data_IF_068307663191
#
_entry.id   IF_068307663191
#
_cell.length_a   1.000
_cell.length_b   1.000
_cell.length_c   1.000
_cell.angle_alpha   90.00
_cell.angle_beta   90.00
_cell.angle_gamma   90.00
#
_symmetry.space_group_name_H-M   'P 1'
#
loop_
_entity.id
_entity.type
_entity.pdbx_description
1 polymer ?
#
# COMPACT_ATOMS: atom_id res chain seq x y z
N UNK A 1 -37.32 0.86 18.86
CA UNK A 1 -35.68 0.01 18.75
C UNK A 1 -35.25 -0.19 17.67
N UNK A 2 -36.21 -0.56 16.67
CA UNK A 2 -36.10 -0.73 15.04
C UNK A 2 -35.22 0.41 14.39
N UNK A 3 -35.60 1.85 14.74
CA UNK A 3 -35.19 2.84 13.94
C UNK A 3 -34.17 2.99 14.26
N UNK A 4 -33.01 2.83 15.59
CA UNK A 4 -31.68 2.55 16.50
C UNK A 4 -30.78 1.91 15.52
N UNK A 5 -31.66 0.46 15.40
CA UNK A 5 -30.91 -0.46 14.41
C UNK A 5 -30.59 -0.29 13.40
N UNK A 6 -31.47 0.44 12.48
CA UNK A 6 -31.49 0.76 10.82
C UNK A 6 -30.29 1.88 11.02
N UNK A 7 -30.24 3.39 12.06
CA UNK A 7 -29.20 4.49 12.15
C UNK A 7 -27.48 3.75 12.23
N UNK A 8 -27.42 2.65 13.06
CA UNK A 8 -26.60 2.05 13.30
C UNK A 8 -25.67 1.67 12.26
N UNK A 9 -26.84 0.98 11.32
CA UNK A 9 -26.40 0.24 10.08
C UNK A 9 -25.88 1.28 9.14
N UNK A 10 -27.08 2.14 9.26
CA UNK A 10 -26.04 3.37 8.25
C UNK A 10 -24.80 4.16 8.41
N UNK A 11 -24.73 4.45 9.77
CA UNK A 11 -23.62 4.85 9.70
C UNK A 11 -22.55 4.07 9.64
N UNK A 12 -22.53 2.45 9.96
CA UNK A 12 -21.27 1.93 9.87
C UNK A 12 -20.89 1.80 8.39
N UNK A 13 -21.94 1.99 7.25
CA UNK A 13 -21.84 1.56 6.30
C UNK A 13 -21.00 3.01 5.38
N UNK A 14 -21.84 4.22 6.39
CA UNK A 14 -20.73 5.18 5.79
C UNK A 14 -19.35 5.50 6.15
N UNK A 15 -19.07 4.65 7.04
CA UNK A 15 -17.65 4.54 7.76
C UNK A 15 -16.51 3.61 6.61
N UNK A 16 -17.03 2.67 6.14
CA UNK A 16 -15.94 1.81 5.80
C UNK A 16 -15.23 2.50 4.39
N UNK A 17 -14.36 3.04 4.98
CA UNK A 17 -13.34 3.35 3.81
C UNK A 17 -12.88 2.23 3.67
N UNK A 18 -13.06 1.86 2.29
CA UNK A 18 -12.13 0.78 1.79
C UNK A 18 -10.43 1.27 1.40
N UNK A 19 -10.11 0.82 2.38
CA UNK A 19 -8.12 0.97 2.40
C UNK A 19 -7.97 0.10 1.03
N UNK A 20 -8.20 0.63 -0.39
CA UNK A 20 -7.47 0.27 -1.42
C UNK A 20 -5.79 0.50 -1.33
N UNK A 21 -5.42 -0.18 -0.70
CA UNK A 21 -3.89 -0.09 -0.64
C UNK A 21 -3.02 0.13 -2.03
N UNK A 22 -3.20 1.50 -2.05
CA UNK A 22 -2.76 2.30 -3.50
C UNK A 22 -1.19 1.77 -3.99
N UNK A 23 -0.89 1.02 -4.62
CA UNK A 23 -0.01 0.84 -5.64
C UNK A 23 1.22 1.74 -5.99
N UNK A 24 1.96 2.60 -4.74
CA UNK A 24 2.70 3.64 -4.92
C UNK A 24 4.13 3.30 -4.07
N UNK A 25 4.93 3.32 -4.84
CA UNK A 25 6.47 4.07 -3.65
C UNK A 25 6.11 4.58 -2.57
N UNK A 26 6.64 4.37 -1.80
CA UNK A 26 7.20 5.44 -0.33
C UNK A 26 8.04 6.07 -0.77
N UNK A 27 9.25 5.78 -0.94
CA UNK A 27 10.88 6.21 -1.27
C UNK A 27 10.30 7.23 -2.38
N UNK A 28 11.24 8.61 -2.71
CA UNK A 28 11.28 9.17 -4.02
C UNK A 28 11.55 8.77 -4.88
N UNK A 29 10.94 9.06 -6.34
CA UNK A 29 11.44 7.98 -7.45
C UNK A 29 13.08 7.82 -8.08
N UNK A 30 13.73 8.92 -7.38
CA UNK A 30 15.36 8.80 -8.02
C UNK A 30 15.86 7.32 -6.75
N UNK A 31 15.62 7.40 -5.45
CA UNK A 31 16.26 6.46 -4.94
C UNK A 31 15.65 5.02 -5.40
N UNK A 32 14.39 4.86 -5.60
CA UNK A 32 13.72 3.52 -6.06
C UNK A 32 14.06 3.47 -6.98
N UNK A 33 14.74 4.58 -8.27
CA UNK A 33 15.48 3.96 -9.81
C UNK A 33 17.08 3.35 -9.12
N UNK A 34 17.93 4.04 -8.58
CA UNK A 34 18.82 3.69 -8.32
C UNK A 34 18.85 2.64 -7.65
N UNK A 35 18.28 2.40 -6.56
CA UNK A 35 18.06 0.85 -5.95
C UNK A 35 17.82 -0.39 -6.77
N UNK A 36 16.66 -0.07 -7.95
CA UNK A 36 16.77 -0.66 -8.87
C UNK A 36 17.44 -1.38 -9.61
N UNK A 37 18.38 -0.21 -10.01
CA UNK A 37 19.72 -0.17 -11.17
C UNK A 37 20.71 -0.59 -9.99
N UNK A 38 20.56 -1.02 -8.75
CA UNK A 38 21.72 -1.95 -8.01
C UNK A 38 21.43 -3.26 -7.93
N UNK A 39 20.26 -3.83 -8.77
CA UNK A 39 19.89 -5.23 -8.61
C UNK A 39 18.88 -5.55 -7.24
N UNK A 40 18.92 -4.35 -6.43
CA UNK A 40 18.10 -4.58 -5.27
C UNK A 40 16.85 -5.34 -5.38
N UNK A 41 16.26 -5.07 -6.26
CA UNK A 41 14.73 -5.35 -6.76
C UNK A 41 14.66 -7.25 -6.66
N UNK A 42 15.79 -7.87 -6.99
CA UNK A 42 15.56 -9.30 -7.13
C UNK A 42 16.37 -9.94 -5.70
N UNK A 43 17.20 -8.63 -5.31
CA UNK A 43 18.30 -9.74 -4.22
C UNK A 43 17.59 -10.11 -3.00
N UNK A 44 17.89 -11.13 -2.58
CA UNK A 44 16.89 -11.54 -1.32
C UNK A 44 17.52 -10.78 -0.08
N UNK A 45 18.25 -10.30 0.01
CA UNK A 45 18.92 -9.27 1.72
C UNK A 45 18.04 -7.93 1.72
N UNK A 46 17.45 -7.69 0.40
CA UNK A 46 16.95 -6.15 0.73
C UNK A 46 15.31 -6.29 -0.12
N UNK A 47 14.98 -7.52 -0.61
CA UNK A 47 13.69 -7.31 -1.55
C UNK A 47 12.37 -6.98 -0.38
N UNK A 48 12.92 -7.44 1.20
CA UNK A 48 11.87 -6.82 2.01
C UNK A 48 11.61 -5.80 2.16
N UNK A 49 13.09 -4.62 2.13
CA UNK A 49 12.57 -3.75 2.13
C UNK A 49 12.19 -2.51 0.71
N UNK A 50 12.89 -3.34 -0.54
CA UNK A 50 12.73 -3.15 -1.29
C UNK A 50 10.50 -3.24 -1.22
N UNK A 51 9.91 -4.24 -0.96
CA UNK A 51 8.39 -4.63 -1.15
C UNK A 51 8.14 -3.28 0.10
N UNK A 52 8.63 -2.85 0.67
CA UNK A 52 8.20 -1.27 1.88
C UNK A 52 8.15 -0.22 1.17
N UNK A 53 9.11 0.00 0.60
CA UNK A 53 9.59 1.36 -0.08
C UNK A 53 9.41 1.67 -1.36
N UNK A 54 9.65 0.68 -2.40
CA UNK A 54 9.43 0.70 -3.85
C UNK A 54 8.96 -0.50 -4.45
N UNK A 55 7.72 -0.58 -4.11
CA UNK A 55 7.24 -1.80 -4.61
C UNK A 55 6.48 -1.49 -5.76
N UNK A 56 5.99 -0.07 -6.41
CA UNK A 56 5.60 0.31 -7.71
C UNK A 56 6.86 -0.09 -8.91
N UNK A 57 8.23 0.74 -8.44
CA UNK A 57 9.08 0.51 -9.37
C UNK A 57 9.77 -0.69 -9.42
N UNK A 58 9.46 -1.86 -8.49
CA UNK A 58 9.93 -2.94 -8.40
C UNK A 58 8.99 -3.70 -8.48
N UNK A 59 8.01 -3.72 -9.11
CA UNK A 59 7.01 -4.30 -9.10
C UNK A 59 6.86 -5.05 -8.49
N UNK A 60 6.71 -5.17 -7.03
CA UNK A 60 5.71 -5.71 -6.32
C UNK A 60 4.67 -5.28 -5.59
N UNK A 61 4.03 -5.08 -6.21
CA UNK A 61 2.27 -4.98 -6.02
C UNK A 61 2.12 -6.31 -6.91
#
# INVERSE_FOLDING_TARGET
>A
MFVYFLAILLVLNAFTEEVVAQCADRAPDSTCNQMKNKGNCENPLTLEQMKLMCKKTCNLC
#
